data_IF_372876266030
#
_entry.id   IF_372876266030
#
_cell.length_a   1.000
_cell.length_b   1.000
_cell.length_c   1.000
_cell.angle_alpha   90.00
_cell.angle_beta   90.00
_cell.angle_gamma   90.00
#
_symmetry.space_group_name_H-M   'P 1'
#
loop_
_entity.id
_entity.type
_entity.pdbx_description
1 polymer ?
#
# COMPACT_ATOMS: atom_id res chain seq x y z
N UNK A 1 33.40 11.75 1.81
CA UNK A 1 33.16 11.11 3.19
C UNK A 1 31.95 10.43 3.54
N UNK A 2 32.30 8.86 3.78
CA UNK A 2 31.31 7.80 3.57
C UNK A 2 30.30 7.94 4.97
N UNK A 3 29.02 8.42 4.94
CA UNK A 3 27.59 8.58 5.67
C UNK A 3 26.78 7.53 4.89
N UNK A 4 27.68 6.28 4.94
CA UNK A 4 26.93 4.80 4.77
C UNK A 4 26.00 4.04 5.72
N UNK A 5 25.31 3.79 5.59
CA UNK A 5 24.17 2.26 5.70
C UNK A 5 23.75 2.24 7.66
N UNK A 6 24.67 2.88 8.44
CA UNK A 6 24.09 2.52 9.63
C UNK A 6 23.20 3.38 10.06
N UNK A 7 22.94 4.24 9.35
CA UNK A 7 21.99 5.25 9.95
C UNK A 7 20.12 4.96 9.73
N UNK A 8 19.93 4.47 7.93
CA UNK A 8 19.02 3.78 7.86
C UNK A 8 18.28 2.36 8.41
N UNK A 9 19.51 1.91 8.69
CA UNK A 9 19.30 0.27 9.90
C UNK A 9 18.73 0.60 10.62
N UNK A 10 18.99 2.08 11.57
CA UNK A 10 18.82 2.03 13.22
C UNK A 10 17.70 2.99 13.31
N UNK A 11 16.87 3.39 11.91
CA UNK A 11 15.35 3.45 12.18
C UNK A 11 14.10 2.42 12.62
N UNK A 12 15.00 1.17 12.59
CA UNK A 12 13.80 0.19 12.72
C UNK A 12 14.04 -0.54 14.18
N UNK A 13 13.55 0.51 15.31
CA UNK A 13 13.26 -0.07 16.26
C UNK A 13 11.61 -0.41 16.09
N UNK A 14 11.32 -1.30 17.02
CA UNK A 14 9.93 -2.10 16.91
C UNK A 14 8.97 -0.71 17.50
N UNK A 15 8.85 0.08 16.94
CA UNK A 15 7.73 1.28 17.87
C UNK A 15 6.08 0.62 18.83
N UNK A 16 6.57 0.78 19.68
CA UNK A 16 5.29 0.13 20.61
C UNK A 16 4.57 0.26 21.43
N UNK A 17 3.79 0.14 21.24
CA UNK A 17 1.98 -0.15 21.61
C UNK A 17 2.00 1.55 22.19
N UNK A 18 1.08 2.22 21.43
CA UNK A 18 -0.11 3.35 22.41
C UNK A 18 -0.96 2.20 23.66
N UNK A 19 -0.08 2.58 24.51
CA UNK A 19 -0.63 2.14 25.86
C UNK A 19 -1.75 3.38 26.40
N UNK A 20 -2.84 3.05 26.19
CA UNK A 20 -4.33 3.81 26.39
C UNK A 20 -4.27 3.31 27.94
N UNK A 21 -3.89 4.40 28.63
CA UNK A 21 -4.30 4.29 30.05
C UNK A 21 -5.72 4.28 30.60
N UNK A 22 -5.92 2.84 30.87
CA UNK A 22 -7.26 3.12 31.89
C UNK A 22 -7.41 1.81 32.77
N UNK A 23 -7.64 2.49 34.08
CA UNK A 23 -7.77 2.03 35.76
C UNK A 23 -8.09 0.85 35.68
N UNK A 24 -7.56 0.83 36.90
CA UNK A 24 -8.01 -0.03 37.68
C UNK A 24 -8.04 -1.69 38.24
N UNK A 25 -7.37 -2.16 39.49
CA UNK A 25 -7.66 -3.11 40.12
C UNK A 25 -6.78 -4.53 40.53
N UNK A 26 -5.97 -4.62 40.95
CA UNK A 26 -5.46 -6.29 42.12
C UNK A 26 -4.65 -6.79 41.22
N UNK A 27 -3.41 -7.24 42.32
CA UNK A 27 -3.22 -7.71 43.06
C UNK A 27 -3.14 -9.15 42.48
N UNK A 28 -2.34 -10.00 42.22
CA UNK A 28 -1.61 -10.82 43.20
C UNK A 28 -0.42 -11.63 42.34
N UNK A 29 0.99 -11.57 42.71
CA UNK A 29 2.00 -12.51 42.76
C UNK A 29 1.65 -13.85 42.82
N UNK A 30 2.14 -14.29 42.17
CA UNK A 30 3.07 -15.70 42.79
C UNK A 30 3.18 -16.60 41.56
N UNK A 31 4.55 -17.27 41.42
CA UNK A 31 5.46 -17.90 40.50
C UNK A 31 5.27 -19.57 40.43
N UNK A 32 5.90 -20.48 39.93
CA UNK A 32 7.06 -21.42 39.70
C UNK A 32 6.18 -22.67 38.98
N UNK A 33 7.38 -23.08 37.92
CA UNK A 33 8.05 -23.96 37.65
C UNK A 33 6.86 -25.16 36.59
N UNK A 34 8.00 -25.40 35.70
CA UNK A 34 8.24 -27.48 35.52
C UNK A 34 6.77 -28.12 34.36
N UNK A 35 6.58 -28.56 33.55
CA UNK A 35 6.90 -29.50 32.48
C UNK A 35 7.39 -29.47 31.38
N UNK A 36 8.99 -30.28 32.20
CA UNK A 36 10.15 -30.66 30.61
C UNK A 36 9.68 -31.95 30.71
N UNK A 37 10.18 -32.87 30.21
CA UNK A 37 10.37 -34.30 28.82
C UNK A 37 9.05 -34.92 28.73
N UNK A 38 9.38 -36.09 27.99
CA UNK A 38 8.60 -37.37 28.06
C UNK A 38 7.90 -36.81 26.20
N UNK A 39 8.22 -37.31 25.10
CA UNK A 39 8.97 -38.37 24.51
C UNK A 39 9.98 -38.37 23.07
N UNK A 40 11.46 -38.12 23.60
CA UNK A 40 11.75 -38.60 22.18
C UNK A 40 11.29 -40.45 21.98
N UNK A 41 11.06 -40.83 21.33
CA UNK A 41 11.57 -42.37 20.42
C UNK A 41 10.29 -42.59 18.94
N UNK A 42 10.86 -42.15 18.01
CA UNK A 42 9.91 -43.26 16.96
C UNK A 42 11.34 -42.43 15.17
N UNK A 43 12.37 -42.38 15.66
CA UNK A 43 12.72 -42.65 14.14
C UNK A 43 13.14 -44.04 13.86
N UNK A 44 12.53 -44.84 13.32
CA UNK A 44 13.00 -46.30 12.56
C UNK A 44 11.55 -46.46 11.44
N UNK A 45 11.98 -46.02 10.29
CA UNK A 45 11.37 -47.07 9.25
C UNK A 45 11.44 -46.05 7.74
N UNK A 46 12.98 -46.33 7.08
CA UNK A 46 12.81 -45.75 5.70
C UNK A 46 13.28 -47.63 5.10
N UNK A 47 12.57 -47.79 4.14
CA UNK A 47 13.29 -48.28 2.84
C UNK A 47 13.29 -47.48 1.72
N UNK A 48 14.62 -47.62 1.46
CA UNK A 48 15.27 -47.17 0.10
C UNK A 48 14.66 -47.57 -1.46
N UNK A 49 15.32 -46.70 -2.07
CA UNK A 49 15.36 -47.04 -3.75
C UNK A 49 14.35 -46.30 -4.73
N UNK A 50 14.49 -45.27 -4.97
CA UNK A 50 14.14 -45.05 -6.09
C UNK A 50 14.73 -44.01 -6.73
N UNK A 51 16.08 -44.49 -7.53
CA UNK A 51 16.95 -44.03 -8.50
C UNK A 51 16.08 -42.97 -9.84
N UNK A 52 15.38 -41.90 -9.94
CA UNK A 52 14.93 -40.98 -11.25
C UNK A 52 16.15 -40.90 -11.74
N UNK A 53 16.30 -41.95 -12.95
CA UNK A 53 17.47 -41.29 -13.81
C UNK A 53 16.34 -39.73 -14.34
N UNK A 54 17.43 -38.38 -13.93
CA UNK A 54 17.29 -37.55 -14.85
C UNK A 54 17.61 -37.76 -16.56
N UNK A 55 16.84 -38.03 -17.40
CA UNK A 55 16.71 -38.58 -18.79
C UNK A 55 17.05 -36.94 -19.52
N UNK A 56 18.08 -36.45 -19.72
CA UNK A 56 18.80 -34.84 -20.97
C UNK A 56 17.79 -35.13 -22.22
N UNK A 57 16.75 -34.32 -21.61
CA UNK A 57 15.80 -33.92 -22.95
C UNK A 57 16.84 -33.40 -24.16
N UNK A 58 17.16 -33.72 -25.18
CA UNK A 58 17.32 -33.31 -26.10
C UNK A 58 16.91 -32.19 -26.81
N UNK A 59 17.10 -31.10 -26.90
CA UNK A 59 17.02 -30.05 -28.02
C UNK A 59 16.68 -30.05 -29.30
N UNK A 60 15.89 -30.34 -29.79
CA UNK A 60 15.92 -31.13 -31.46
C UNK A 60 15.72 -29.74 -31.81
N UNK A 61 17.33 -29.33 -33.04
CA UNK A 61 16.77 -28.23 -33.56
C UNK A 61 16.07 -28.47 -34.93
N UNK A 62 14.71 -27.57 -35.23
CA UNK A 62 14.09 -27.69 -36.60
C UNK A 62 15.04 -26.15 -37.10
N UNK A 63 15.16 -26.88 -38.51
CA UNK A 63 15.84 -26.33 -39.59
C UNK A 63 15.60 -24.80 -39.97
N UNK A 64 16.46 -23.61 -39.82
CA UNK A 64 16.48 -22.32 -40.20
C UNK A 64 16.24 -22.32 -42.05
N UNK A 65 15.35 -21.76 -42.43
CA UNK A 65 15.31 -21.29 -43.97
C UNK A 65 15.99 -19.40 -43.83
N UNK A 66 17.00 -19.34 -44.79
CA UNK A 66 17.98 -19.10 -45.22
C UNK A 66 17.30 -17.86 -46.55
N UNK A 67 17.65 -17.03 -46.67
CA UNK A 67 17.11 -15.57 -46.91
C UNK A 67 16.73 -15.09 -48.32
N UNK A 68 15.16 -15.09 -48.52
CA UNK A 68 14.61 -14.42 -50.26
C UNK A 68 13.85 -13.59 -49.97
N UNK A 69 14.10 -12.84 -50.74
CA UNK A 69 13.73 -11.73 -51.45
C UNK A 69 12.40 -10.75 -51.08
N UNK A 70 12.52 -9.88 -50.67
CA UNK A 70 11.24 -8.15 -50.18
C UNK A 70 10.29 -8.50 -51.54
N UNK A 71 8.89 -8.55 -51.70
CA UNK A 71 8.27 -7.88 -52.70
C UNK A 71 7.94 -6.18 -51.52
N UNK A 72 7.24 -5.58 -52.61
CA UNK A 72 7.65 -3.92 -52.86
C UNK A 72 6.33 -3.48 -52.24
N UNK A 73 6.49 -2.82 -51.35
CA UNK A 73 5.62 -1.78 -50.46
C UNK A 73 4.65 -1.25 -51.32
N UNK A 74 3.35 -1.47 -51.81
CA UNK A 74 2.28 -0.09 -52.21
C UNK A 74 2.13 0.96 -51.71
N UNK A 75 2.29 1.86 -52.53
CA UNK A 75 2.37 3.13 -52.05
C UNK A 75 0.92 3.43 -51.80
N UNK A 76 0.48 4.22 -50.87
CA UNK A 76 -0.54 4.84 -50.44
C UNK A 76 -0.79 6.33 -50.87
N UNK A 77 -1.81 6.42 -51.53
CA UNK A 77 -2.35 8.22 -51.77
C UNK A 77 -2.49 8.81 -50.92
N UNK A 78 -1.79 10.08 -50.65
CA UNK A 78 -2.76 10.95 -49.87
C UNK A 78 -4.15 10.84 -49.81
N UNK A 79 -4.73 11.18 -49.06
CA UNK A 79 -6.50 11.85 -48.62
C UNK A 79 -6.44 12.72 -47.81
N UNK A 80 -6.39 13.75 -47.78
CA UNK A 80 -7.02 14.98 -47.04
C UNK A 80 -8.24 15.23 -45.70
N UNK A 81 -7.64 15.52 -45.11
CA UNK A 81 -8.59 15.98 -43.98
C UNK A 81 -10.06 15.62 -43.44
N UNK A 82 -9.61 14.99 -42.47
CA UNK A 82 -10.72 15.44 -41.15
C UNK A 82 -10.72 15.06 -39.85
N UNK A 83 -10.92 15.78 -38.53
CA UNK A 83 -10.72 15.72 -37.72
C UNK A 83 -11.19 14.00 -37.09
N UNK A 84 -10.35 13.21 -36.24
CA UNK A 84 -11.08 12.20 -35.06
C UNK A 84 -9.95 11.59 -33.99
N UNK A 85 -10.23 12.22 -33.11
CA UNK A 85 -9.77 12.19 -31.92
C UNK A 85 -9.41 10.54 -31.59
N UNK A 86 -8.74 9.63 -31.21
CA UNK A 86 -8.10 8.28 -31.12
C UNK A 86 -9.34 7.70 -30.27
N UNK A 87 -10.71 7.43 -30.45
CA UNK A 87 -12.21 6.40 -30.15
C UNK A 87 -10.90 5.36 -30.16
N UNK A 88 -11.12 4.92 -28.45
CA UNK A 88 -10.55 3.47 -27.84
C UNK A 88 -11.11 2.60 -28.53
N UNK A 89 -10.76 1.90 -29.13
CA UNK A 89 -11.79 0.98 -30.43
C UNK A 89 -11.93 -0.15 -29.26
N UNK A 90 -13.41 -0.38 -29.20
CA UNK A 90 -14.91 -1.06 -28.67
C UNK A 90 -13.97 -2.86 -28.81
N UNK A 91 -13.30 -3.41 -28.74
CA UNK A 91 -12.65 -4.47 -28.94
C UNK A 91 -11.79 -5.71 -27.75
N UNK A 92 -12.14 -4.42 -26.70
CA UNK A 92 -12.04 -5.21 -25.11
C UNK A 92 -12.97 -4.84 -24.61
N UNK A 93 -14.49 -6.16 -25.07
CA UNK A 93 -15.45 -5.71 -23.97
C UNK A 93 -15.07 -5.91 -22.19
N UNK A 94 -14.71 -5.14 -21.56
CA UNK A 94 -14.65 -5.10 -20.32
C UNK A 94 -15.76 -5.82 -19.83
N UNK A 95 -16.09 -7.00 -18.36
CA UNK A 95 -17.20 -7.42 -18.01
C UNK A 95 -17.68 -5.94 -17.02
N UNK A 96 -19.09 -5.54 -17.78
CA UNK A 96 -20.18 -4.39 -17.08
C UNK A 96 -20.79 -5.11 -16.22
N UNK A 97 -20.32 -5.50 -14.66
CA UNK A 97 -21.06 -6.03 -14.03
C UNK A 97 -22.82 -4.95 -13.94
N UNK A 98 -23.51 -5.35 -14.45
CA UNK A 98 -24.91 -4.19 -14.31
C UNK A 98 -25.19 -4.84 -12.62
N UNK A 99 -24.52 -6.00 -11.46
CA UNK A 99 -24.73 -5.63 -10.21
C UNK A 99 -24.27 -5.04 -9.61
N UNK A 100 -22.99 -4.92 -10.20
CA UNK A 100 -22.18 -3.72 -9.61
C UNK A 100 -22.47 -2.04 -9.29
N UNK A 101 -23.02 -1.43 -10.59
CA UNK A 101 -24.24 -0.22 -10.21
C UNK A 101 -25.19 -0.29 -9.12
N UNK A 102 -25.77 -1.13 -9.20
CA UNK A 102 -26.94 -1.68 -8.62
C UNK A 102 -26.61 -1.66 -7.22
N UNK A 103 -25.42 -2.54 -6.72
CA UNK A 103 -24.83 -2.32 -5.18
C UNK A 103 -24.33 -0.90 -4.92
N UNK A 104 -23.72 -0.44 -5.66
CA UNK A 104 -23.19 1.18 -5.19
C UNK A 104 -24.64 1.94 -5.01
N UNK A 105 -25.52 1.71 -6.06
CA UNK A 105 -26.64 2.81 -5.96
C UNK A 105 -27.17 2.33 -4.37
N UNK A 106 -27.52 0.92 -4.11
CA UNK A 106 -28.17 0.65 -2.77
C UNK A 106 -26.90 1.14 -1.55
N UNK A 107 -25.98 0.74 -1.71
CA UNK A 107 -25.07 1.80 -0.92
C UNK A 107 -25.89 3.42 -0.29
N UNK A 108 -25.48 4.25 -1.55
CA UNK A 108 -26.06 5.52 -1.38
C UNK A 108 -27.48 5.40 -1.03
N UNK A 109 -28.27 4.53 -0.94
CA UNK A 109 -29.74 4.74 -0.36
C UNK A 109 -29.47 4.37 1.43
N UNK A 110 -29.20 3.27 1.25
CA UNK A 110 -28.93 3.20 2.58
C UNK A 110 -27.91 4.54 3.65
N UNK A 111 -26.82 5.02 3.30
CA UNK A 111 -26.33 6.48 3.45
C UNK A 111 -26.86 6.98 3.63
N UNK A 112 -28.26 7.55 2.48
CA UNK A 112 -29.27 8.62 2.80
C UNK A 112 -30.10 8.49 3.80
N UNK A 113 -30.11 7.20 4.58
CA UNK A 113 -30.84 6.85 5.48
C UNK A 113 -29.98 6.31 7.09
N UNK A 114 -29.35 6.82 7.04
CA UNK A 114 -28.17 6.51 8.13
C UNK A 114 -27.97 5.23 8.29
N UNK A 115 -28.29 4.44 7.78
CA UNK A 115 -28.03 2.78 7.85
C UNK A 115 -26.71 2.50 7.32
N UNK A 116 -26.21 2.69 8.27
CA UNK A 116 -24.28 2.25 8.20
C UNK A 116 -23.95 0.87 8.20
N UNK A 117 -24.57 0.20 9.28
CA UNK A 117 -24.49 -1.60 9.26
C UNK A 117 -24.51 -1.94 7.47
N UNK A 118 -25.35 -2.07 7.12
CA UNK A 118 -25.59 -2.49 5.72
C UNK A 118 -24.32 -1.83 4.59
N UNK A 119 -24.84 -0.77 4.56
CA UNK A 119 -23.41 0.20 3.83
C UNK A 119 -22.16 -0.46 3.80
N UNK A 120 -21.62 -0.06 4.86
CA UNK A 120 -20.28 -0.94 5.04
C UNK A 120 -20.19 -2.13 5.22
N UNK A 121 -21.00 -2.61 5.54
CA UNK A 121 -20.85 -4.22 5.22
C UNK A 121 -20.89 -4.40 3.47
N UNK A 122 -21.42 -3.90 2.72
CA UNK A 122 -21.45 -4.16 1.32
C UNK A 122 -20.35 -3.55 0.74
N UNK A 123 -19.57 -2.46 0.92
CA UNK A 123 -18.61 -1.85 0.80
C UNK A 123 -17.31 -2.63 1.33
N UNK A 124 -17.31 -3.00 2.13
CA UNK A 124 -16.04 -3.87 2.37
C UNK A 124 -16.21 -5.19 1.96
N UNK A 125 -17.83 -5.95 1.61
CA UNK A 125 -17.20 -6.97 0.80
C UNK A 125 -16.76 -6.90 -0.32
N UNK A 126 -17.30 -5.52 -1.24
CA UNK A 126 -16.37 -5.32 -2.52
C UNK A 126 -14.90 -5.41 -2.29
N UNK A 127 -14.26 -4.56 -1.47
CA UNK A 127 -12.87 -4.28 -0.73
C UNK A 127 -12.50 -5.71 -0.86
N UNK A 128 -13.22 -6.59 -0.52
CA UNK A 128 -12.79 -7.80 0.12
C UNK A 128 -12.57 -8.68 -1.32
N UNK A 129 -13.08 -8.78 -2.36
CA UNK A 129 -13.55 -9.25 -3.69
C UNK A 129 -11.60 -9.58 -4.36
N UNK A 130 -11.49 -10.41 -4.68
CA UNK A 130 -10.21 -11.02 -5.31
C UNK A 130 -10.43 -10.14 -6.50
N UNK A 131 -10.91 -9.90 -7.56
CA UNK A 131 -10.88 -8.90 -8.60
C UNK A 131 -12.00 -7.97 -8.62
N UNK A 132 -11.48 -6.98 -9.49
CA UNK A 132 -11.67 -5.81 -9.65
C UNK A 132 -12.71 -5.30 -10.64
N UNK A 133 -14.10 -4.88 -10.42
CA UNK A 133 -14.98 -4.85 -11.20
C UNK A 133 -15.19 -3.09 -11.89
N UNK A 134 -14.92 -3.11 -13.16
CA UNK A 134 -15.61 -1.25 -13.32
C UNK A 134 -16.95 -1.18 -13.88
N UNK A 135 -17.44 -0.07 -13.78
CA UNK A 135 -18.46 0.86 -13.69
C UNK A 135 -18.73 2.04 -14.66
N UNK A 136 -19.77 2.68 -14.92
CA UNK A 136 -19.69 3.95 -15.69
C UNK A 136 -20.11 5.01 -14.64
N UNK A 137 -19.47 5.84 -14.23
CA UNK A 137 -19.92 7.17 -13.28
C UNK A 137 -20.58 7.80 -14.31
N UNK A 138 -21.11 8.85 -13.21
CA UNK A 138 -22.43 9.87 -13.40
C UNK A 138 -21.73 10.37 -15.15
N UNK A 139 -20.57 10.31 -15.38
CA UNK A 139 -19.77 11.42 -16.32
C UNK A 139 -19.65 10.21 -17.53
N UNK A 140 -19.95 8.92 -17.47
CA UNK A 140 -20.23 8.08 -18.65
C UNK A 140 -18.32 7.65 -18.08
N UNK A 141 -17.76 7.87 -17.27
CA UNK A 141 -16.61 7.18 -17.58
C UNK A 141 -16.57 6.17 -16.95
N UNK A 142 -15.45 5.17 -17.40
CA UNK A 142 -15.25 3.75 -16.60
C UNK A 142 -14.06 3.90 -15.43
N UNK A 143 -14.85 4.15 -14.15
CA UNK A 143 -14.27 3.80 -12.71
C UNK A 143 -14.04 2.09 -12.29
N UNK A 144 -13.09 1.97 -11.65
CA UNK A 144 -12.95 0.65 -10.39
C UNK A 144 -14.30 0.92 -9.58
N UNK A 145 -14.42 -0.41 -9.35
CA UNK A 145 -15.97 -0.47 -8.36
C UNK A 145 -14.77 -0.49 -6.91
N UNK A 146 -13.70 -0.84 -6.35
CA UNK A 146 -13.28 -0.31 -5.37
C UNK A 146 -12.95 0.64 -5.11
N UNK A 147 -12.44 1.33 -6.25
CA UNK A 147 -12.25 2.80 -6.10
C UNK A 147 -13.39 3.77 -5.90
N UNK A 148 -14.40 3.38 -6.39
CA UNK A 148 -15.75 3.79 -5.59
C UNK A 148 -15.96 3.85 -4.26
N UNK A 149 -16.28 2.47 -3.90
CA UNK A 149 -16.26 1.88 -3.01
C UNK A 149 -15.04 2.44 -1.42
N UNK A 150 -13.90 2.85 -1.99
CA UNK A 150 -12.71 3.36 -1.25
C UNK A 150 -13.38 4.80 -1.00
N UNK A 151 -13.99 5.55 -2.43
CA UNK A 151 -14.41 6.91 -2.20
C UNK A 151 -15.44 7.04 -1.41
N UNK A 152 -16.89 6.46 -1.40
CA UNK A 152 -17.49 6.26 -0.44
C UNK A 152 -17.35 6.27 0.87
N UNK A 153 -16.41 5.39 1.35
CA UNK A 153 -15.87 5.35 2.56
C UNK A 153 -15.70 6.28 3.44
N UNK A 154 -14.74 7.39 2.18
CA UNK A 154 -14.17 8.16 2.94
C UNK A 154 -14.63 9.66 3.19
N UNK A 155 -16.21 9.12 2.02
CA UNK A 155 -16.84 10.55 2.47
C UNK A 155 -17.71 10.06 3.05
N UNK A 156 -17.74 9.25 3.93
CA UNK A 156 -18.85 9.11 5.02
C UNK A 156 -18.56 10.16 6.10
N UNK A 157 -19.57 10.58 6.51
CA UNK A 157 -20.22 11.49 8.07
C UNK A 157 -19.09 10.71 8.68
N UNK A 158 -19.03 11.35 10.38
CA UNK A 158 -17.75 10.82 11.23
C UNK A 158 -18.67 9.90 12.11
N UNK A 159 -19.61 9.94 12.38
CA UNK A 159 -20.56 8.56 12.19
C UNK A 159 -20.31 7.30 11.67
N UNK A 160 -20.46 7.64 10.33
CA UNK A 160 -20.32 5.74 9.63
C UNK A 160 -19.15 6.08 9.28
N UNK A 161 -17.94 6.41 9.45
CA UNK A 161 -16.58 6.72 9.72
C UNK A 161 -16.45 6.02 10.79
N UNK A 162 -16.82 6.42 12.15
CA UNK A 162 -16.95 6.17 13.53
C UNK A 162 -17.01 4.15 13.19
N UNK A 163 -18.51 3.97 12.66
CA UNK A 163 -19.01 2.78 12.74
C UNK A 163 -17.97 1.94 12.03
N UNK A 164 -17.78 2.39 11.02
CA UNK A 164 -16.88 1.49 9.96
C UNK A 164 -15.31 0.93 11.08
N UNK A 165 -14.93 1.49 11.69
CA UNK A 165 -13.92 1.54 12.63
C UNK A 165 -14.01 0.34 13.65
N UNK A 166 -15.24 0.65 14.57
CA UNK A 166 -15.81 -0.55 15.48
C UNK A 166 -15.62 -1.77 14.49
N UNK A 167 -16.25 -1.80 13.23
CA UNK A 167 -16.64 -2.70 12.66
C UNK A 167 -15.52 -3.53 12.30
N UNK A 168 -14.83 -3.06 11.70
CA UNK A 168 -13.73 -3.68 10.57
C UNK A 168 -12.06 -3.60 11.70
N UNK A 169 -11.97 -2.34 12.49
CA UNK A 169 -10.55 -1.98 13.28
C UNK A 169 -10.38 -3.50 13.52
N UNK A 170 -10.74 -4.16 14.52
CA UNK A 170 -9.88 -5.46 15.14
C UNK A 170 -9.94 -6.14 14.04
N UNK A 171 -10.03 -6.68 13.19
CA UNK A 171 -9.64 -7.31 11.50
C UNK A 171 -9.07 -6.80 10.98
N UNK A 172 -8.47 -5.69 11.08
CA UNK A 172 -7.44 -5.04 10.23
C UNK A 172 -6.45 -4.78 11.29
N UNK A 173 -6.27 -4.64 12.81
CA UNK A 173 -5.63 -4.93 13.35
C UNK A 173 -4.71 -5.92 13.32
N UNK A 174 -5.52 -6.87 13.28
CA UNK A 174 -4.89 -8.32 13.17
C UNK A 174 -4.39 -8.80 11.99
N UNK A 175 -4.97 -8.12 11.00
CA UNK A 175 -3.84 -8.92 9.64
C UNK A 175 -2.94 -7.95 9.33
N UNK A 176 -2.75 -6.91 10.28
CA UNK A 176 -1.58 -5.84 10.36
C UNK A 176 -0.63 -6.56 11.14
N UNK A 177 -0.90 -7.56 12.18
CA UNK A 177 0.13 -7.82 13.48
C UNK A 177 0.56 -9.12 12.65
N UNK A 178 -0.25 -9.85 11.77
CA UNK A 178 0.60 -10.91 10.82
C UNK A 178 0.95 -10.31 9.57
N UNK A 179 1.05 -9.48 9.34
CA UNK A 179 1.89 -8.37 7.98
C UNK A 179 2.93 -8.44 8.86
N UNK A 180 2.77 -7.59 9.62
CA UNK A 180 4.53 -7.55 10.24
C UNK A 180 5.10 -8.44 11.16
N UNK A 181 4.47 -9.69 11.08
CA UNK A 181 5.33 -10.79 11.70
C UNK A 181 5.87 -11.72 10.08
N UNK A 182 5.22 -10.89 9.07
CA UNK A 182 5.44 -12.05 7.76
C UNK A 182 7.00 -11.14 7.00
N UNK A 183 6.83 -9.64 7.24
CA UNK A 183 7.44 -8.83 6.61
C UNK A 183 7.35 -8.15 5.53
N UNK A 184 6.29 -9.00 4.31
CA UNK A 184 5.77 -9.12 3.59
C UNK A 184 5.32 -7.93 2.82
N UNK A 185 5.86 -7.03 2.06
CA UNK A 185 5.24 -5.60 1.49
C UNK A 185 3.99 -5.98 1.12
N UNK A 186 3.82 -7.44 0.19
CA UNK A 186 2.28 -7.82 -0.44
C UNK A 186 1.78 -7.43 0.74
N UNK A 187 1.67 -7.87 2.01
CA UNK A 187 0.39 -7.89 3.10
C UNK A 187 0.14 -6.30 3.16
N UNK A 188 1.20 -5.72 3.66
CA UNK A 188 1.02 -4.23 3.59
C UNK A 188 0.36 -3.67 2.64
N UNK A 189 0.23 -3.91 1.37
CA UNK A 189 -0.62 -3.37 0.55
C UNK A 189 -1.96 -4.32 0.64
N UNK A 190 -2.19 -5.53 0.94
CA UNK A 190 -3.71 -6.10 0.61
C UNK A 190 -4.60 -5.38 2.07
N UNK A 191 -3.87 -4.79 3.11
CA UNK A 191 -4.62 -3.96 4.35
C UNK A 191 -4.91 -3.07 3.98
N UNK A 192 -3.90 -2.15 3.46
CA UNK A 192 -3.64 -0.39 2.97
C UNK A 192 -4.91 -0.75 1.76
N UNK A 193 -5.15 -1.44 1.03
CA UNK A 193 -6.33 -1.34 -0.10
C UNK A 193 -8.09 -1.55 0.64
N UNK A 194 -7.60 -3.10 1.65
CA UNK A 194 -9.23 -3.72 1.59
C UNK A 194 -9.55 -2.69 3.17
N UNK A 195 -8.51 -2.25 4.17
CA UNK A 195 -9.05 -1.33 5.18
C UNK A 195 -8.57 -0.02 5.58
N UNK A 196 -8.39 0.68 4.33
CA UNK A 196 -7.82 1.92 4.04
C UNK A 196 -8.25 3.11 4.94
N UNK A 197 -9.59 2.84 5.43
CA UNK A 197 -10.14 3.83 6.30
C UNK A 197 -9.93 3.49 7.96
N UNK A 198 -9.37 2.81 7.94
CA UNK A 198 -9.28 2.09 9.12
C UNK A 198 -7.42 2.75 9.45
N UNK A 199 -7.78 2.53 11.30
CA UNK A 199 -6.51 3.05 11.91
C UNK A 199 -5.20 2.03 10.81
N UNK A 200 -5.20 1.09 11.40
CA UNK A 200 -4.62 0.06 10.66
C UNK A 200 -4.36 -0.32 9.65
N UNK A 201 -5.41 0.08 8.67
CA UNK A 201 -4.90 0.45 7.38
C UNK A 201 -3.94 1.55 6.94
N UNK A 202 -4.01 2.49 7.46
CA UNK A 202 -3.25 3.82 7.41
C UNK A 202 -1.86 3.40 7.85
N UNK A 203 -1.95 2.77 9.18
CA UNK A 203 -0.46 2.67 9.65
C UNK A 203 0.34 1.52 8.32
N UNK A 204 -1.10 0.71 7.73
CA UNK A 204 -0.20 -0.52 6.65
C UNK A 204 0.27 0.38 5.42
N UNK A 205 -0.63 1.80 5.12
CA UNK A 205 -0.18 2.10 3.91
C UNK A 205 0.98 3.04 4.48
N UNK A 206 1.49 3.82 5.93
CA UNK A 206 2.72 4.04 5.63
C UNK A 206 3.88 3.21 5.70
N UNK A 207 3.58 2.15 5.95
CA UNK A 207 4.43 1.19 6.07
C UNK A 207 4.89 0.52 4.87
N UNK A 208 3.73 0.90 3.67
CA UNK A 208 4.15 0.43 2.66
C UNK A 208 4.76 1.48 1.60
N UNK A 209 4.33 2.66 1.67
CA UNK A 209 4.77 3.76 1.57
C UNK A 209 6.72 4.23 2.09
N UNK A 210 6.85 3.37 3.24
CA UNK A 210 8.25 3.58 3.78
C UNK A 210 9.03 2.36 2.84
N UNK A 211 8.29 1.33 2.56
CA UNK A 211 8.83 0.58 1.52
C UNK A 211 9.56 0.65 0.30
N UNK A 212 8.12 1.50 0.16
CA UNK A 212 8.87 2.37 -1.44
C UNK A 212 9.93 3.66 -1.57
N UNK A 213 9.75 4.26 -0.83
CA UNK A 213 10.42 4.65 -0.49
C UNK A 213 12.34 4.43 0.17
N UNK A 214 12.11 3.10 1.03
CA UNK A 214 13.07 2.57 0.23
C UNK A 214 13.97 2.11 -1.05
N UNK A 215 12.87 1.30 -1.21
CA UNK A 215 13.32 0.89 -2.70
C UNK A 215 13.68 2.10 -3.74
N UNK A 216 13.53 3.41 -3.38
CA UNK A 216 13.85 4.55 -4.19
C UNK A 216 12.68 4.70 -5.52
N UNK A 217 11.38 3.93 -4.79
CA UNK A 217 10.15 3.73 -5.64
C UNK A 217 9.76 5.22 -5.32
N UNK A 218 10.04 6.77 -5.80
CA UNK A 218 9.64 7.66 -4.62
C UNK A 218 7.99 8.00 -5.55
N UNK A 219 8.02 7.59 -6.78
CA UNK A 219 6.17 7.73 -7.23
C UNK A 219 5.30 7.09 -6.46
N UNK A 220 5.69 5.94 -6.12
CA UNK A 220 4.76 4.74 -5.16
C UNK A 220 4.45 5.11 -3.70
N UNK A 221 6.29 6.24 -3.33
CA UNK A 221 6.09 6.36 -2.20
C UNK A 221 4.89 7.68 -1.45
N UNK A 222 5.44 8.67 -2.96
CA UNK A 222 4.24 9.60 -2.35
C UNK A 222 2.93 9.58 -2.55
N UNK A 223 2.29 8.53 -3.53
CA UNK A 223 1.22 8.07 -4.07
C UNK A 223 0.62 7.78 -2.92
N UNK A 224 1.37 6.71 -2.16
CA UNK A 224 1.36 6.17 0.04
C UNK A 224 0.68 7.08 0.87
N UNK A 225 1.97 8.62 0.66
CA UNK A 225 1.57 9.21 1.53
C UNK A 225 0.90 10.34 1.09
N UNK A 226 0.25 10.97 -0.16
CA UNK A 226 -0.36 11.66 -0.56
C UNK A 226 -2.04 11.05 0.13
N UNK A 227 -2.23 9.81 -0.50
CA UNK A 227 -3.24 9.27 0.73
C UNK A 227 -3.56 9.63 2.20
N UNK A 228 -2.58 10.04 2.69
CA UNK A 228 -2.52 9.84 4.41
C UNK A 228 -3.04 11.49 4.40
N UNK A 229 -2.26 12.20 3.65
CA UNK A 229 -2.21 13.46 3.87
C UNK A 229 -3.80 14.43 3.38
N UNK A 230 -4.45 13.39 2.55
CA UNK A 230 -6.31 13.99 2.07
C UNK A 230 -7.07 12.95 3.18
N UNK A 231 -6.40 11.90 4.33
CA UNK A 231 -7.78 11.69 4.87
C UNK A 231 -7.68 12.73 6.35
N UNK A 232 -8.57 13.16 6.11
CA UNK A 232 -9.60 14.22 7.32
C UNK A 232 -8.74 13.70 8.75
N UNK A 233 -7.90 14.51 9.21
CA UNK A 233 -7.39 14.71 10.82
C UNK A 233 -5.85 13.63 10.57
N UNK A 234 -5.60 12.67 9.37
CA UNK A 234 -4.18 11.47 9.62
C UNK A 234 -3.56 12.34 9.90
N UNK A 235 -2.72 13.73 9.24
CA UNK A 235 -1.74 14.45 9.24
C UNK A 235 -1.48 14.41 10.68
N UNK A 236 -2.02 14.92 11.73
CA UNK A 236 -2.28 15.03 12.90
C UNK A 236 -1.68 14.14 13.99
N UNK A 237 -2.04 13.14 13.13
CA UNK A 237 -1.61 11.26 14.14
C UNK A 237 -0.55 10.46 13.30
N UNK A 238 0.32 11.25 12.10
CA UNK A 238 1.92 11.12 11.38
C UNK A 238 2.63 11.41 12.67
N UNK A 239 3.69 10.32 12.76
CA UNK A 239 4.84 10.73 13.84
C UNK A 239 5.90 12.00 12.54
N UNK A 240 6.87 12.34 13.50
CA UNK A 240 7.58 13.06 12.73
C UNK A 240 8.85 12.56 11.34
N UNK A 241 8.86 11.37 11.75
CA UNK A 241 9.34 10.33 11.20
C UNK A 241 8.80 10.19 9.70
N UNK A 242 7.77 10.13 10.11
CA UNK A 242 6.97 10.01 8.83
C UNK A 242 6.25 10.84 7.63
N UNK A 243 6.13 12.11 8.63
CA UNK A 243 6.17 13.54 7.90
C UNK A 243 7.44 14.06 6.98
N UNK A 244 8.59 13.39 7.77
CA UNK A 244 9.58 13.79 6.93
C UNK A 244 9.90 12.91 5.76
N UNK A 245 9.80 11.36 6.23
CA UNK A 245 9.51 10.44 5.01
C UNK A 245 8.23 10.92 3.50
N UNK A 246 7.23 11.41 4.01
CA UNK A 246 6.65 12.34 2.91
C UNK A 246 6.91 12.87 2.39
N UNK A 247 7.68 13.97 3.00
CA UNK A 247 8.45 15.21 2.46
C UNK A 247 9.90 14.91 1.56
N UNK A 248 10.06 14.12 2.17
CA UNK A 248 11.02 13.28 1.20
C UNK A 248 10.50 12.87 0.05
N UNK A 249 10.11 11.96 0.21
CA UNK A 249 8.71 11.75 -1.14
C UNK A 249 8.72 12.23 -2.44
N UNK A 250 7.84 13.46 -1.39
CA UNK A 250 7.41 14.15 -2.62
C UNK A 250 8.36 15.51 -3.02
N UNK A 251 9.03 16.02 -2.55
CA UNK A 251 10.95 16.24 -3.03
C UNK A 251 11.34 15.68 -4.47
N UNK A 252 11.06 14.57 -4.32
CA UNK A 252 11.94 13.45 -5.18
C UNK A 252 10.80 13.02 -6.06
N UNK A 253 9.49 13.41 -6.47
CA UNK A 253 8.56 13.49 -7.40
C UNK A 253 8.20 15.10 -7.82
N UNK A 254 8.88 16.33 -7.47
CA UNK A 254 8.30 17.10 -7.37
C UNK A 254 7.30 17.90 -6.89
N UNK A 255 6.67 17.31 -6.16
CA UNK A 255 5.53 17.42 -5.75
C UNK A 255 5.53 18.66 -4.19
N UNK A 256 5.77 20.19 -4.89
CA UNK A 256 6.02 20.64 -3.73
C UNK A 256 4.75 21.16 -3.12
N UNK A 257 3.68 20.91 -3.28
CA UNK A 257 2.52 21.07 -2.95
C UNK A 257 2.35 20.48 -0.97
N UNK A 258 2.37 19.05 -1.70
CA UNK A 258 2.14 17.96 -0.54
C UNK A 258 3.64 18.32 -0.24
N UNK A 259 4.85 18.41 -0.61
CA UNK A 259 6.27 18.41 0.28
C UNK A 259 5.84 19.62 1.12
N UNK A 260 5.39 20.86 0.65
CA UNK A 260 5.69 21.74 1.82
C UNK A 260 4.10 21.47 2.86
N UNK A 261 2.82 20.78 2.34
CA UNK A 261 1.83 20.94 3.99
C UNK A 261 2.89 19.60 4.71
N UNK A 262 3.70 18.78 4.41
CA UNK A 262 4.02 17.41 5.38
C UNK A 262 4.80 17.96 6.00
N UNK A 263 6.35 18.80 5.08
CA UNK A 263 7.38 19.69 5.87
C UNK A 263 6.51 20.65 6.96
N UNK A 264 5.88 21.89 6.59
CA UNK A 264 5.25 22.34 7.63
C UNK A 264 4.48 21.80 8.84
N UNK A 265 4.01 20.51 8.45
CA UNK A 265 3.23 20.23 9.68
C UNK A 265 4.79 19.88 10.68
N UNK A 266 5.44 18.77 10.55
CA UNK A 266 6.70 18.92 10.91
C UNK A 266 7.57 19.80 11.59
N UNK A 267 7.81 20.48 10.94
CA UNK A 267 8.34 21.79 11.23
C UNK A 267 7.77 22.06 12.11
N UNK A 268 6.10 22.57 12.95
CA UNK A 268 5.41 22.79 13.86
C UNK A 268 5.67 21.90 15.44
N UNK A 269 5.98 21.13 14.58
CA UNK A 269 6.23 19.92 15.84
C UNK A 269 7.90 19.29 16.53
N UNK A 270 8.30 19.97 15.17
CA UNK A 270 10.10 20.07 16.39
C UNK A 270 10.49 21.36 17.23
N UNK A 271 9.52 22.09 16.90
CA UNK A 271 9.53 23.27 18.35
C UNK A 271 8.75 22.83 19.30
N UNK A 272 7.82 21.92 19.38
CA UNK A 272 7.70 20.73 20.52
C UNK A 272 8.13 19.57 21.27
N UNK A 273 8.82 19.76 22.10
CA UNK A 273 9.02 18.13 22.98
C UNK A 273 7.51 17.29 23.10
N UNK A 274 7.80 16.11 22.15
CA UNK A 274 6.94 15.32 22.46
C UNK A 274 6.05 15.26 20.64
N UNK A 275 5.44 14.03 20.45
CA UNK A 275 4.92 12.41 21.09
C UNK A 275 5.92 11.52 20.24
N UNK A 276 6.42 11.50 19.03
CA UNK A 276 7.43 10.82 18.27
C UNK A 276 8.80 10.82 17.91
N UNK A 277 10.07 11.26 18.80
CA UNK A 277 10.50 12.12 17.88
C UNK A 277 11.50 11.79 16.85
N UNK A 278 11.62 12.43 15.67
CA UNK A 278 12.73 12.14 14.67
C UNK A 278 13.87 11.52 15.54
N UNK A 279 14.61 9.95 14.80
CA UNK A 279 15.56 9.72 14.80
C UNK A 279 16.80 10.75 15.43
N UNK A 280 17.48 10.11 16.85
CA UNK A 280 18.46 11.16 17.14
C UNK A 280 19.49 12.03 16.50
N UNK A 281 20.04 10.63 15.14
CA UNK A 281 20.78 11.59 14.22
C UNK A 281 20.34 12.77 13.71
N UNK A 282 18.97 12.44 13.03
CA UNK A 282 18.24 13.63 12.43
C UNK A 282 18.11 14.89 13.01
N UNK A 283 17.70 14.80 14.46
CA UNK A 283 17.43 15.65 15.63
C UNK A 283 18.81 16.50 15.63
N UNK A 284 19.78 16.03 15.62
CA UNK A 284 20.90 16.82 15.44
C UNK A 284 21.07 17.70 14.34
N UNK A 285 20.97 17.09 13.74
CA UNK A 285 20.62 18.45 12.30
C UNK A 285 19.41 19.45 12.22
N UNK A 286 19.86 20.39 12.38
CA UNK A 286 18.92 21.79 12.76
C UNK A 286 17.90 21.86 11.82
N UNK A 287 16.84 22.44 11.52
CA UNK A 287 15.44 22.31 10.89
C UNK A 287 15.96 22.91 9.11
N UNK A 288 17.02 23.94 9.51
CA UNK A 288 17.27 24.20 7.80
C UNK A 288 18.46 23.12 7.02
N UNK A 289 19.00 22.26 7.87
CA UNK A 289 20.12 21.34 7.51
C UNK A 289 19.19 19.98 6.77
N UNK A 290 18.10 19.59 7.97
CA UNK A 290 17.08 18.61 7.79
C UNK A 290 16.23 18.85 6.48
N UNK A 291 15.59 20.37 5.95
CA UNK A 291 15.12 20.72 4.95
C UNK A 291 16.08 20.38 3.90
N UNK A 292 16.98 21.24 3.78
CA UNK A 292 18.27 20.47 2.71
C UNK A 292 18.38 19.29 1.98
N UNK A 293 18.39 18.48 3.35
CA UNK A 293 18.72 17.23 2.93
C UNK A 293 18.07 16.52 2.30
N UNK A 294 16.51 16.98 2.44
CA UNK A 294 15.66 16.47 1.53
C UNK A 294 15.47 16.05 0.17
N UNK A 295 16.70 17.33 -0.84
CA UNK A 295 16.66 17.57 -2.23
C UNK A 295 18.05 16.50 -2.38
N UNK A 296 19.05 15.80 -1.35
CA UNK A 296 20.20 15.25 -1.72
C UNK A 296 19.68 13.85 -2.06
N UNK A 297 20.20 13.88 -3.50
CA UNK A 297 19.92 12.44 -4.17
C UNK A 297 21.03 11.20 -3.33
N UNK A 298 20.29 10.08 -3.42
CA UNK A 298 20.71 8.59 -2.66
C UNK A 298 21.43 7.92 -3.94
N UNK A 299 22.65 8.47 -3.94
CA UNK A 299 23.83 7.60 -5.86
C UNK A 299 23.80 6.25 -5.23
N UNK A 300 24.02 5.55 -4.05
CA UNK A 300 24.26 4.43 -4.13
C UNK A 300 23.47 3.68 -3.46
N UNK A 301 22.58 3.18 -4.03
CA UNK A 301 21.55 1.54 -3.47
C UNK A 301 21.72 0.64 -4.41
N UNK A 302 21.98 -0.39 -3.92
CA UNK A 302 22.03 -1.94 -5.06
C UNK A 302 20.43 -1.68 -4.48
N UNK A 303 19.68 -2.10 -5.99
CA UNK A 303 17.95 -2.56 -6.11
C UNK A 303 17.55 -4.07 -5.48
N UNK A 304 17.01 -3.88 -4.51
CA UNK A 304 15.83 -5.13 -4.06
C UNK A 304 15.40 -5.11 -5.51
N UNK A 305 14.80 -6.64 -4.55
CA UNK A 305 13.69 -7.20 -5.65
C UNK A 305 12.29 -6.48 -5.93
N UNK A 306 11.96 -5.45 -7.10
CA UNK A 306 11.16 -5.00 -7.76
C UNK A 306 9.58 -5.61 -7.04
N UNK A 307 9.06 -4.89 -6.05
CA UNK A 307 7.75 -5.30 -6.39
C UNK A 307 6.60 -4.34 -6.65
N UNK A 308 6.55 -4.56 -7.55
CA UNK A 308 5.13 -3.59 -8.23
C UNK A 308 3.97 -3.60 -7.74
N UNK A 309 3.28 -2.97 -6.77
CA UNK A 309 1.92 -3.19 -6.79
C UNK A 309 1.37 -1.76 -7.77
N UNK A 310 0.09 -2.78 -8.54
CA UNK A 310 -0.02 -1.71 -9.18
C UNK A 310 -1.06 -0.63 -7.82
N UNK A 311 -0.55 0.43 -7.81
CA UNK A 311 -1.93 1.41 -7.82
C UNK A 311 -2.63 2.32 -8.53
N UNK A 312 -3.71 1.30 -7.89
CA UNK A 312 -5.23 1.83 -8.60
C UNK A 312 -4.99 3.87 -8.56
N UNK A 313 -4.48 4.20 -9.68
CA UNK A 313 -4.60 5.92 -10.02
C UNK A 313 -6.11 5.79 -10.70
N UNK A 314 -6.92 6.09 -9.94
CA UNK A 314 -8.27 6.17 -9.98
C UNK A 314 -8.23 7.57 -11.38
N UNK A 315 -8.96 7.70 -12.04
CA UNK A 315 -9.37 8.78 -13.38
C UNK A 315 -10.45 9.60 -12.89
#
# INVERSE_FOLDING_TARGET
>A
MALNFALLAKLEEPWCMVKRGSSWMRLVLLPVLAWSGVLAALAYFLPHTGRLHAQPVQKAAAPQPAPGRAPAVPAVPASTAAEDEPRFTDRVRLPVDRSANRKIERVKEWIAKEEWGDAVRLLQSILNSQEDVVLKDEKGRWVSVRYEANRILGELPRDGQQFYELEYGAAARAALKRGLASGDPKAYAEIAMRYMHTEAGADANQLLGTYYLDQGCYIQAALCYERLLNKPGQIDRMSQAALYKAAMAFERTGDTRNRDRAWNELARRLDRPGESPLPAVLQRLGPERLKSSLALKNEARPGRGRFDWPLYLGS
#
